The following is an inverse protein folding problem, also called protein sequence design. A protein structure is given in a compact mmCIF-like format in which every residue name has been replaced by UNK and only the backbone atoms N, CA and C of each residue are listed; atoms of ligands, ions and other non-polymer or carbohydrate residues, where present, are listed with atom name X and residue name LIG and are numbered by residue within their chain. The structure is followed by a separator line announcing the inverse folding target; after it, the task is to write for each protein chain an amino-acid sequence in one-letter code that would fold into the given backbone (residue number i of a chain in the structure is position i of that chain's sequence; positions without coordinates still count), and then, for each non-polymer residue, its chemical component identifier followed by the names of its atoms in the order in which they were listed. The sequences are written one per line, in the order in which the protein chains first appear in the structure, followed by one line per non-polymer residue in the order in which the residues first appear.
data_IF_623654449817
#
_entry.id   IF_623654449817
#
_cell.length_a   1.000
_cell.length_b   1.000
_cell.length_c   1.000
_cell.angle_alpha   90.00
_cell.angle_beta   90.00
_cell.angle_gamma   90.00
#
_symmetry.space_group_name_H-M   'P 1'
#
loop_
_entity.id
_entity.type
_entity.pdbx_description
1 polymer ?
#
# COMPACT_ATOMS: atom_id res chain seq x y z
N UNK A 1 9.72 -17.82 5.21
CA UNK A 1 9.40 -18.21 4.02
C UNK A 1 8.64 -17.75 3.52
N UNK A 2 8.38 -17.76 2.53
CA UNK A 2 6.70 -17.16 1.61
C UNK A 2 5.96 -18.66 2.36
N UNK A 3 4.29 -17.94 1.91
CA UNK A 3 3.49 -19.06 2.33
C UNK A 3 3.02 -19.69 1.17
N UNK A 4 2.98 -21.00 1.13
CA UNK A 4 1.97 -21.60 -0.07
C UNK A 4 0.79 -21.59 0.22
N UNK A 5 0.07 -20.98 -0.83
CA UNK A 5 -1.41 -20.77 -1.10
C UNK A 5 -2.33 -22.37 -1.89
N UNK A 6 -3.45 -22.65 -0.99
CA UNK A 6 -4.05 -23.72 -1.50
C UNK A 6 -4.93 -23.96 -3.20
N UNK A 7 -4.18 -24.52 -4.03
CA UNK A 7 -4.99 -24.85 -5.23
C UNK A 7 -6.30 -24.52 -5.26
N UNK A 8 -6.66 -23.68 -6.35
CA UNK A 8 -7.90 -22.93 -6.22
C UNK A 8 -8.84 -22.18 -5.17
N UNK A 9 -7.86 -22.04 -4.38
CA UNK A 9 -8.26 -21.11 -3.59
C UNK A 9 -7.92 -19.56 -3.36
N UNK A 10 -7.79 -18.52 -2.35
CA UNK A 10 -7.86 -17.00 -2.12
C UNK A 10 -5.81 -17.11 -2.90
N UNK A 11 -6.18 -16.06 -3.89
CA UNK A 11 -4.66 -15.78 -4.40
C UNK A 11 -4.21 -14.97 -3.62
N UNK A 12 -2.61 -14.17 -4.38
CA UNK A 12 -1.94 -13.12 -4.15
C UNK A 12 -2.31 -12.42 -3.58
N UNK A 13 -3.18 -11.82 -4.82
CA UNK A 13 -4.12 -10.10 -4.72
C UNK A 13 -4.87 -10.77 -3.51
N UNK A 14 -5.82 -11.44 -3.50
CA UNK A 14 -7.04 -11.58 -2.07
C UNK A 14 -5.69 -11.42 -0.89
N UNK A 15 -4.82 -12.21 -0.59
CA UNK A 15 -3.94 -11.97 0.22
C UNK A 15 -3.24 -10.46 0.60
N UNK A 16 -3.10 -9.53 -0.44
CA UNK A 16 -2.81 -8.58 -0.71
C UNK A 16 -3.99 -7.47 0.01
N UNK A 17 -4.66 -8.11 -0.83
CA UNK A 17 -6.07 -7.03 0.14
C UNK A 17 -6.21 -7.25 1.20
N UNK A 18 -6.33 -8.50 1.89
CA UNK A 18 -6.67 -8.81 3.15
C UNK A 18 -5.85 -8.07 3.81
N UNK A 19 -4.28 -8.07 3.69
CA UNK A 19 -3.25 -7.77 4.70
C UNK A 19 -3.51 -5.99 4.87
N UNK A 20 -2.92 -6.08 3.46
CA UNK A 20 -2.53 -4.36 3.06
C UNK A 20 -3.51 -3.38 3.09
N UNK A 21 -4.53 -3.42 2.61
CA UNK A 21 -6.18 -2.93 2.67
C UNK A 21 -6.68 -3.06 4.03
N UNK A 22 -6.12 -2.43 5.08
CA UNK A 22 -6.37 -2.05 6.41
C UNK A 22 -5.15 -0.98 6.94
N UNK A 23 -5.40 0.45 7.13
CA UNK A 23 -4.77 1.39 7.54
C UNK A 23 -4.30 1.05 8.70
N UNK A 24 -4.50 1.09 9.75
CA UNK A 24 -3.69 0.03 11.18
C UNK A 24 -2.48 -0.41 10.49
N UNK A 25 -2.80 -1.60 9.36
CA UNK A 25 -1.51 -2.35 9.46
C UNK A 25 -0.42 -1.92 8.34
N UNK A 26 -0.66 -0.59 7.69
CA UNK A 26 0.07 0.32 6.92
C UNK A 26 0.57 1.22 7.51
N UNK A 27 0.05 1.88 8.50
CA UNK A 27 0.17 2.69 9.43
C UNK A 27 1.48 2.08 10.65
N UNK A 28 1.06 1.17 11.07
CA UNK A 28 1.87 -0.14 12.10
C UNK A 28 3.38 -0.56 11.77
N UNK A 29 2.97 -0.92 10.21
CA UNK A 29 4.51 -1.38 9.73
C UNK A 29 5.52 -0.30 9.26
N UNK A 30 4.59 1.32 8.78
CA UNK A 30 5.68 2.49 8.25
C UNK A 30 6.30 2.67 9.72
N UNK A 31 5.74 3.16 10.97
CA UNK A 31 6.17 3.19 12.58
C UNK A 31 7.40 1.98 13.03
N UNK A 32 6.82 1.07 12.86
CA UNK A 32 7.82 0.19 12.28
C UNK A 32 9.18 0.31 11.88
N UNK A 33 9.14 0.73 11.00
CA UNK A 33 9.95 0.49 9.85
C UNK A 33 10.80 1.94 10.36
N UNK A 34 10.22 3.20 10.62
CA UNK A 34 11.05 4.23 11.18
C UNK A 34 11.44 3.84 12.93
N UNK A 35 11.73 2.60 13.47
CA UNK A 35 12.21 2.11 14.68
C UNK A 35 11.52 1.86 15.84
N UNK A 36 9.85 2.48 16.16
CA UNK A 36 9.15 1.55 16.64
C UNK A 36 9.24 0.33 17.16
N UNK A 37 9.43 -0.10 18.46
CA UNK A 37 9.28 -1.86 18.59
C UNK A 37 8.66 -1.86 19.38
N UNK A 38 8.34 -1.09 20.95
CA UNK A 38 7.71 -1.40 21.85
C UNK A 38 6.18 -0.95 21.96
N UNK A 39 5.31 -1.91 22.39
CA UNK A 39 3.63 -1.59 22.42
C UNK A 39 3.76 0.26 22.71
N UNK A 40 4.13 0.81 23.63
CA UNK A 40 4.13 2.29 23.96
C UNK A 40 4.64 3.25 23.03
N UNK A 41 5.86 2.78 22.67
CA UNK A 41 6.34 3.43 20.79
C UNK A 41 5.08 3.75 19.86
N UNK A 42 4.04 2.69 19.75
CA UNK A 42 3.41 2.51 18.72
C UNK A 42 2.24 3.64 19.05
N UNK A 43 1.45 3.27 20.41
CA UNK A 43 0.46 4.08 20.84
C UNK A 43 1.28 5.63 21.30
N UNK A 44 1.71 5.71 21.20
CA UNK A 44 2.61 7.31 21.43
C UNK A 44 2.43 8.06 19.77
N UNK A 45 2.78 7.01 19.26
CA UNK A 45 2.85 7.82 17.32
C UNK A 45 1.39 7.66 16.50
N UNK A 46 0.61 7.02 16.83
CA UNK A 46 -0.47 6.91 16.51
C UNK A 46 -1.48 7.31 17.38
N UNK A 47 -2.45 7.87 16.17
CA UNK A 47 -3.94 8.07 17.37
C UNK A 47 -5.09 6.78 17.22
N UNK A 48 -4.42 5.49 17.76
CA UNK A 48 -4.92 4.13 17.89
C UNK A 48 -5.41 3.49 19.28
N UNK A 49 -6.69 3.14 19.33
CA UNK A 49 -6.85 2.85 20.68
C UNK A 49 -6.68 1.38 20.70
N UNK A 50 -5.97 1.64 22.30
CA UNK A 50 -5.45 -0.11 23.27
C UNK A 50 -6.09 -1.18 22.23
N UNK A 51 -7.04 -1.54 22.29
CA UNK A 51 -8.05 -3.01 22.26
C UNK A 51 -7.57 -2.83 20.56
N UNK A 52 -7.56 -2.07 19.62
CA UNK A 52 -7.42 -1.87 17.87
C UNK A 52 -5.63 -2.43 18.10
N UNK A 53 -4.70 -1.64 18.88
CA UNK A 53 -3.58 -1.59 18.48
C UNK A 53 -3.28 -3.13 19.19
N UNK A 54 -3.40 -3.70 20.54
CA UNK A 54 -3.09 -5.33 20.43
C UNK A 54 -3.77 -6.01 19.98
N UNK A 55 -4.92 -5.86 19.38
CA UNK A 55 -5.69 -6.90 17.74
C UNK A 55 -4.22 -7.18 16.29
N UNK A 56 -3.62 -5.36 16.83
CA UNK A 56 -3.46 -5.36 14.74
C UNK A 56 -2.23 -6.02 14.90
N UNK A 57 -1.43 -5.63 16.49
CA UNK A 57 0.05 -6.48 16.42
C UNK A 57 0.30 -7.92 17.15
N UNK A 58 -1.14 -8.35 17.11
CA UNK A 58 -1.51 -9.67 17.11
C UNK A 58 -1.76 -10.08 15.72
N UNK A 59 -2.74 -9.57 14.88
CA UNK A 59 -3.15 -10.20 13.60
C UNK A 59 -1.69 -9.93 12.72
N UNK A 60 -0.43 -8.95 12.98
CA UNK A 60 0.22 -8.47 12.20
C UNK A 60 1.73 -9.93 11.86
N UNK A 61 1.33 -10.11 13.90
CA UNK A 61 2.15 -11.53 14.00
C UNK A 61 1.98 -12.56 13.66
N UNK A 62 0.83 -12.64 13.79
CA UNK A 62 0.31 -14.00 12.94
C UNK A 62 0.39 -14.35 11.59
N UNK A 63 0.10 -13.15 10.39
CA UNK A 63 0.19 -12.53 9.16
C UNK A 63 2.42 -12.96 9.03
N UNK A 64 3.14 -13.11 9.53
CA UNK A 64 4.30 -12.90 10.29
C UNK A 64 4.96 -11.68 9.21
N UNK A 65 4.56 -10.40 9.41
CA UNK A 65 4.72 -9.30 9.47
C UNK A 65 5.70 -8.57 10.76
N UNK A 66 5.19 -8.90 11.23
CA UNK A 66 6.00 -8.79 12.40
C UNK A 66 6.23 -10.39 13.39
N UNK A 67 7.39 -9.83 14.13
CA UNK A 67 7.89 -11.03 15.15
C UNK A 67 8.00 -10.44 16.70
N UNK A 68 7.55 -11.29 17.58
CA UNK A 68 7.06 -10.86 19.17
C UNK A 68 8.30 -11.83 19.97
N UNK A 69 9.44 -10.44 20.29
CA UNK A 69 10.81 -10.81 21.08
C UNK A 69 10.79 -10.47 22.60
N UNK A 70 10.85 -11.20 23.74
CA UNK A 70 10.55 -11.24 24.97
C UNK A 70 11.72 -10.05 25.16
N UNK A 71 11.84 -8.92 26.03
CA UNK A 71 13.09 -8.37 26.60
C UNK A 71 13.14 -7.96 27.63
N UNK A 72 11.96 -8.90 28.74
CA UNK A 72 11.68 -8.45 29.77
C UNK A 72 11.10 -9.54 29.99
N UNK A 73 11.44 -10.19 31.14
CA UNK A 73 10.67 -11.43 32.06
C UNK A 73 10.03 -11.38 33.07
N UNK A 74 9.81 -10.11 34.27
CA UNK A 74 9.23 -9.82 35.37
C UNK A 74 9.29 -8.03 35.30
N UNK A 75 7.88 -7.97 35.00
CA UNK A 75 6.76 -8.16 34.43
C UNK A 75 7.02 -8.67 32.80
N UNK A 76 6.26 -9.17 32.41
CA UNK A 76 6.44 -9.80 31.08
C UNK A 76 6.66 -8.67 29.95
N UNK A 77 7.07 -8.26 29.02
CA UNK A 77 7.53 -7.74 28.57
C UNK A 77 8.47 -7.96 26.98
N UNK A 78 7.51 -7.32 25.92
CA UNK A 78 7.70 -7.70 24.65
C UNK A 78 8.14 -6.53 23.58
N UNK A 79 8.77 -6.51 22.49
CA UNK A 79 9.54 -6.00 21.60
C UNK A 79 8.72 -6.42 20.10
N UNK A 80 8.04 -5.88 19.12
CA UNK A 80 7.49 -6.32 17.91
C UNK A 80 8.73 -6.00 16.96
N UNK A 81 9.16 -6.77 16.03
CA UNK A 81 10.44 -6.27 14.89
C UNK A 81 10.03 -6.39 13.82
N UNK A 82 9.93 -6.30 13.02
CA UNK A 82 9.76 -6.12 11.36
C UNK A 82 10.62 -8.02 10.73
N UNK A 83 9.62 -9.01 10.31
CA UNK A 83 10.28 -9.21 9.73
C UNK A 83 10.93 -9.40 8.49
N UNK A 84 11.52 -10.70 7.71
CA UNK A 84 11.78 -10.35 6.40
C UNK A 84 11.02 -9.85 5.56
N UNK A 85 9.51 -10.49 5.52
CA UNK A 85 8.62 -10.04 4.91
C UNK A 85 7.70 -8.62 5.14
N UNK A 86 7.93 -8.27 6.63
CA UNK A 86 7.46 -7.12 6.19
C UNK A 86 8.71 -5.87 6.29
N UNK A 87 9.82 -5.73 6.47
CA UNK A 87 10.77 -5.18 6.00
C UNK A 87 10.81 -5.44 4.34
N UNK A 88 10.48 -6.35 3.63
CA UNK A 88 10.09 -5.69 2.58
C UNK A 88 9.02 -5.00 1.71
N UNK A 89 8.16 -4.76 2.54
CA UNK A 89 7.14 -3.51 2.58
C UNK A 89 7.87 -2.47 1.90
N UNK A 90 9.31 -1.88 2.27
CA UNK A 90 9.95 -0.67 2.11
C UNK A 90 9.79 0.24 0.79
N UNK A 91 9.54 -0.54 0.01
CA UNK A 91 9.08 -0.52 -1.92
C UNK A 91 7.62 0.27 -1.38
N UNK A 92 6.94 -0.15 -1.37
CA UNK A 92 5.55 0.08 -1.28
C UNK A 92 5.27 1.63 -0.59
N UNK A 93 5.81 1.56 0.71
CA UNK A 93 5.93 2.78 1.40
C UNK A 93 6.10 3.94 1.13
N UNK A 94 7.55 4.07 0.51
CA UNK A 94 8.57 5.06 -0.14
C UNK A 94 7.16 5.13 -1.40
N UNK A 95 6.99 4.40 -2.21
CA UNK A 95 6.23 4.99 -3.01
C UNK A 95 4.65 5.44 -2.68
N UNK A 96 3.98 5.10 -1.60
CA UNK A 96 3.15 5.79 -0.55
C UNK A 96 3.67 7.03 -0.76
N UNK A 97 4.67 7.22 0.30
CA UNK A 97 5.49 8.31 0.96
C UNK A 97 5.49 9.58 -0.39
N UNK A 98 6.40 9.53 -1.39
CA UNK A 98 6.33 9.99 -2.82
C UNK A 98 5.04 10.18 -3.33
N UNK A 99 3.82 9.85 -3.42
CA UNK A 99 2.50 10.44 -3.75
C UNK A 99 1.81 10.66 -3.11
N UNK A 100 1.69 11.29 -1.26
CA UNK A 100 1.00 11.89 -0.44
C UNK A 100 2.11 13.30 -0.70
N UNK A 101 3.14 13.06 -0.92
CA UNK A 101 4.07 14.05 -0.85
C UNK A 101 3.85 14.87 -2.21
N UNK A 102 3.88 14.45 -3.04
CA UNK A 102 3.90 15.27 -4.50
C UNK A 102 1.88 15.74 -4.84
N UNK A 103 1.18 14.92 -4.33
CA UNK A 103 -0.12 14.93 -5.13
C UNK A 103 -0.97 15.50 -3.91
N UNK A 104 -0.45 15.85 -2.64
CA UNK A 104 -1.67 16.30 -1.23
C UNK A 104 -0.54 17.40 -0.94
N UNK A 105 -0.97 18.42 -1.85
CA UNK A 105 0.23 20.01 -1.13
C UNK A 105 0.05 20.24 0.16
N UNK A 106 -0.94 20.40 0.98
CA UNK A 106 -1.05 20.61 2.57
C UNK A 106 -0.16 19.00 2.80
N UNK A 107 0.27 18.58 3.02
CA UNK A 107 1.25 17.42 3.44
C UNK A 107 2.58 17.64 3.02
N UNK A 108 2.97 18.20 1.25
CA UNK A 108 4.27 18.46 1.20
C UNK A 108 5.60 19.34 2.16
N UNK A 109 4.74 19.65 2.72
CA UNK A 109 5.09 20.70 3.35
C UNK A 109 5.64 20.00 4.67
N UNK A 110 4.84 19.25 5.41
CA UNK A 110 4.70 18.60 6.58
C UNK A 110 5.94 16.87 6.46
N UNK A 111 5.83 16.79 5.53
CA UNK A 111 6.45 15.14 5.09
C UNK A 111 8.17 15.35 5.06
N UNK A 112 8.61 15.11 5.90
CA UNK A 112 10.23 15.53 5.34
C UNK A 112 10.74 14.89 4.08
N UNK A 113 11.45 15.01 3.72
CA UNK A 113 12.33 14.64 2.17
C UNK A 113 13.22 13.23 2.36
N UNK A 114 12.92 12.35 1.48
CA UNK A 114 13.85 11.10 1.62
C UNK A 114 15.36 11.23 1.42
N UNK A 115 16.03 10.91 2.10
CA UNK A 115 17.73 11.09 1.99
C UNK A 115 18.37 9.46 0.99
N UNK A 116 18.81 9.57 -0.35
CA UNK A 116 19.68 8.58 -0.64
C UNK A 116 20.90 8.56 -0.02
N UNK A 117 21.24 7.56 0.87
CA UNK A 117 22.59 7.72 1.54
C UNK A 117 23.38 7.11 0.83
N UNK A 118 23.77 6.88 -0.57
CA UNK A 118 24.41 6.48 -1.17
C UNK A 118 25.14 8.09 -2.25
N UNK A 119 24.20 8.60 -2.81
CA UNK A 119 24.46 9.81 -3.35
C UNK A 119 24.38 10.82 -2.58
N UNK A 120 23.85 11.39 -1.44
CA UNK A 120 23.41 12.21 -0.40
C UNK A 120 22.36 13.27 -0.58
N UNK A 121 21.80 12.95 -2.09
CA UNK A 121 20.78 13.32 -2.39
C UNK A 121 19.35 13.51 -1.94
N UNK A 122 18.46 14.54 -1.78
CA UNK A 122 17.09 14.38 -1.77
C UNK A 122 16.41 13.59 -2.95
N UNK A 123 15.85 12.84 -2.55
CA UNK A 123 15.27 11.97 -4.26
C UNK A 123 13.48 11.62 -4.19
N UNK A 124 13.34 11.85 -5.35
CA UNK A 124 12.05 10.62 -5.51
C UNK A 124 12.13 9.21 -6.22
N UNK A 125 11.52 8.68 -5.69
CA UNK A 125 11.78 6.79 -6.29
C UNK A 125 11.09 6.90 -7.70
N UNK A 126 11.70 6.40 -8.73
CA UNK A 126 11.14 6.04 -10.17
C UNK A 126 10.88 4.22 -10.66
N UNK A 127 9.85 4.57 -10.45
CA UNK A 127 9.39 2.78 -11.02
C UNK A 127 10.13 2.57 -12.04
N UNK A 128 11.06 1.60 -12.38
CA UNK A 128 12.07 0.60 -13.34
C UNK A 128 11.50 -0.22 -13.57
N UNK A 129 12.04 -0.81 -14.87
CA UNK A 129 11.95 -2.35 -15.19
C UNK A 129 13.41 -2.68 -15.16
N UNK A 130 13.41 -3.72 -14.26
CA UNK A 130 14.38 -4.54 -13.74
C UNK A 130 15.06 -4.90 -15.18
N UNK A 131 14.44 -5.41 -16.26
CA UNK A 131 15.01 -5.97 -17.52
C UNK A 131 15.84 -5.15 -18.44
N UNK A 132 15.27 -3.75 -18.95
CA UNK A 132 15.89 -2.93 -19.42
C UNK A 132 16.16 -1.80 -18.81
N UNK A 133 16.13 -1.18 -17.40
CA UNK A 133 16.32 -0.11 -16.98
C UNK A 133 15.17 0.83 -17.16
N UNK A 134 14.48 0.88 -17.80
CA UNK A 134 13.30 2.08 -18.50
C UNK A 134 12.72 2.24 -17.45
N UNK A 135 12.45 3.84 -17.07
CA UNK A 135 11.22 4.25 -16.21
C UNK A 135 10.05 3.89 -17.29
N UNK A 136 8.57 3.40 -16.23
CA UNK A 136 7.50 2.51 -16.40
C UNK A 136 6.17 3.36 -16.04
N UNK A 137 5.40 3.81 -16.65
CA UNK A 137 4.05 4.11 -16.54
C UNK A 137 3.20 3.10 -16.82
N UNK A 138 1.65 3.84 -16.43
CA UNK A 138 0.84 2.87 -16.81
C UNK A 138 0.12 2.27 -18.30
N UNK A 139 1.25 2.68 -19.40
CA UNK A 139 0.68 2.63 -20.65
C UNK A 139 2.11 2.00 -20.91
N UNK A 140 3.22 1.53 -20.51
CA UNK A 140 4.13 0.46 -20.84
C UNK A 140 3.70 -1.07 -20.50
N UNK A 141 2.97 -0.86 -19.22
CA UNK A 141 2.93 -1.75 -18.65
C UNK A 141 1.20 -2.64 -18.95
N UNK A 142 1.53 -4.05 -19.67
CA UNK A 142 0.14 -4.86 -19.88
C UNK A 142 0.07 -5.97 -18.94
N UNK A 143 -0.50 -5.82 -18.04
CA UNK A 143 -1.45 -6.68 -17.02
C UNK A 143 -2.28 -7.56 -17.50
N UNK A 144 -2.00 -8.74 -17.37
CA UNK A 144 -2.73 -10.17 -17.55
C UNK A 144 -3.25 -11.04 -16.22
N UNK A 145 -4.41 -11.62 -15.97
CA UNK A 145 -3.93 -12.82 -15.64
C UNK A 145 -4.23 -13.98 -15.43
N UNK A 146 -2.94 -13.85 -14.25
CA UNK A 146 -1.88 -15.36 -14.42
C UNK A 146 -2.81 -16.60 -13.67
N UNK A 147 -1.98 -17.37 -14.23
CA UNK A 147 -2.90 -18.72 -13.91
C UNK A 147 -3.70 -19.10 -12.28
N UNK A 148 -2.94 -18.38 -11.56
CA UNK A 148 -3.86 -18.44 -9.93
C UNK A 148 -5.14 -17.26 -9.85
N UNK A 149 -4.59 -16.60 -11.56
CA UNK A 149 -5.63 -15.26 -11.33
C UNK A 149 -7.28 -14.94 -11.57
N UNK A 150 -8.06 -14.62 -10.93
CA UNK A 150 -9.12 -14.22 -11.11
C UNK A 150 -10.38 -13.13 -9.80
N UNK A 151 -10.86 -12.42 -10.36
CA UNK A 151 -11.99 -11.55 -9.78
C UNK A 151 -11.73 -12.45 -8.29
N UNK A 152 -13.31 -13.31 -8.37
CA UNK A 152 -13.50 -14.61 -7.64
C UNK A 152 -12.72 -14.92 -6.26
N UNK A 153 -11.42 -15.45 -6.87
CA UNK A 153 -10.14 -16.21 -6.07
C UNK A 153 -9.69 -14.80 -5.23
N UNK A 154 -9.64 -13.16 -6.10
CA UNK A 154 -8.97 -12.19 -5.78
C UNK A 154 -9.74 -11.24 -4.19
N UNK A 155 -11.03 -11.58 -4.46
CA UNK A 155 -11.78 -11.24 -3.18
C UNK A 155 -11.76 -11.20 -1.81
N UNK A 156 -11.84 -10.38 -1.27
CA UNK A 156 -11.30 -9.82 0.06
C UNK A 156 -12.47 -11.16 0.55
N UNK A 157 -12.43 -12.14 1.44
CA UNK A 157 -13.52 -13.34 2.10
C UNK A 157 -14.11 -12.19 3.02
N UNK A 158 -15.58 -12.11 3.53
CA UNK A 158 -16.49 -11.67 3.68
C UNK A 158 -15.64 -11.88 5.37
N UNK A 159 -15.03 -11.05 6.34
CA UNK A 159 -15.18 -10.80 7.65
C UNK A 159 -16.00 -9.96 8.38
N UNK A 160 -16.88 -10.72 9.05
CA UNK A 160 -17.76 -10.27 9.76
C UNK A 160 -18.21 -8.41 9.74
N UNK A 161 -19.32 -8.07 9.71
CA UNK A 161 -19.25 -6.20 9.67
C UNK A 161 -18.50 -5.39 10.62
N UNK A 162 -17.78 -4.98 9.92
CA UNK A 162 -17.45 -3.77 10.48
C UNK A 162 -18.28 -2.23 9.94
N UNK A 163 -18.75 -1.67 11.51
CA UNK A 163 -18.95 -0.07 10.78
C UNK A 163 -17.58 0.45 10.58
N UNK A 164 -17.99 2.08 9.06
CA UNK A 164 -16.58 2.37 8.83
C UNK A 164 -15.74 2.40 9.91
N UNK A 165 -14.83 2.59 10.07
CA UNK A 165 -13.86 3.88 11.13
C UNK A 165 -14.14 4.98 10.54
N UNK A 166 -14.77 5.54 10.84
CA UNK A 166 -14.83 7.37 10.79
C UNK A 166 -13.45 7.61 10.60
N UNK A 167 -12.80 7.60 10.56
CA UNK A 167 -11.72 8.77 9.67
C UNK A 167 -12.28 9.13 8.95
N UNK A 168 -13.50 9.81 8.58
CA UNK A 168 -13.65 10.87 8.08
C UNK A 168 -12.56 11.76 8.58
N UNK A 169 -11.66 12.23 7.94
CA UNK A 169 -10.52 13.37 7.84
C UNK A 169 -11.08 14.69 9.07
N UNK A 170 -10.42 14.45 10.20
CA UNK A 170 -10.70 15.52 11.20
C UNK A 170 -10.39 16.71 10.16
N UNK A 171 -10.57 17.73 9.79
CA UNK A 171 -10.17 19.42 9.48
C UNK A 171 -9.57 19.53 10.68
N UNK A 172 -8.28 19.24 10.50
CA UNK A 172 -7.43 19.37 11.18
C UNK A 172 -7.29 21.00 11.26
N UNK A 173 -7.98 21.65 12.15
CA UNK A 173 -7.81 23.41 12.57
C UNK A 173 -6.46 23.27 12.93
N UNK A 174 -5.16 24.15 12.42
CA UNK A 174 -3.91 24.66 12.88
C UNK A 174 -3.27 23.42 13.64
N UNK A 175 -2.42 23.52 14.42
CA UNK A 175 -0.63 23.15 15.09
C UNK A 175 -0.60 21.59 14.91
N UNK A 176 -1.94 20.59 14.21
CA UNK A 176 -1.28 19.20 14.30
C UNK A 176 -1.18 18.57 12.68
N UNK A 177 -1.11 19.71 11.66
CA UNK A 177 -1.22 19.48 10.46
C UNK A 177 -0.06 18.33 10.23
N UNK A 178 0.98 18.56 10.75
CA UNK A 178 2.26 17.55 10.36
C UNK A 178 1.72 16.00 11.13
N UNK A 179 1.55 15.92 12.20
CA UNK A 179 1.11 14.73 12.28
C UNK A 179 0.08 14.01 11.81
N UNK A 180 -1.19 15.05 11.51
CA UNK A 180 -1.98 14.39 10.27
C UNK A 180 -1.46 14.16 8.93
N UNK A 181 -0.78 14.87 8.47
CA UNK A 181 0.47 14.39 7.03
C UNK A 181 1.02 13.01 7.06
N UNK A 182 1.52 12.71 8.20
CA UNK A 182 2.41 11.15 9.02
C UNK A 182 1.08 10.17 9.00
N UNK A 183 -0.09 10.39 9.40
CA UNK A 183 -1.00 9.78 8.76
C UNK A 183 -1.22 9.13 7.25
N UNK A 184 -0.64 10.08 6.28
CA UNK A 184 -1.10 9.18 4.88
C UNK A 184 -2.66 9.58 4.65
N UNK A 185 -3.88 10.44 5.03
CA UNK A 185 -5.04 10.68 4.96
C UNK A 185 -5.50 10.66 3.60
N UNK A 186 -4.91 10.87 2.63
CA UNK A 186 -5.57 10.46 1.39
C UNK A 186 -5.27 9.38 0.50
N UNK A 187 -3.70 8.22 0.83
CA UNK A 187 -3.74 7.35 0.70
C UNK A 187 -4.34 5.99 1.36
N UNK A 188 -4.74 6.54 3.04
CA UNK A 188 -5.77 5.91 3.85
C UNK A 188 -7.12 5.41 3.01
N UNK A 189 -7.15 6.79 2.45
CA UNK A 189 -8.89 6.57 1.73
C UNK A 189 -8.48 5.65 0.80
N UNK A 190 -7.85 5.46 0.00
CA UNK A 190 -7.89 4.88 -1.20
C UNK A 190 -7.43 3.21 -0.99
N UNK A 191 -6.83 3.39 0.06
CA UNK A 191 -5.47 1.77 0.36
C UNK A 191 -6.21 1.43 1.37
N UNK A 192 -6.47 2.21 2.51
CA UNK A 192 -6.64 1.86 3.75
C UNK A 192 -7.59 0.79 4.17
N UNK A 193 -8.73 0.86 3.18
CA UNK A 193 -9.71 -0.43 3.59
C UNK A 193 -9.21 -1.34 2.12
N UNK A 194 -10.27 -2.85 2.32
CA UNK A 194 -10.00 -3.96 1.51
C UNK A 194 -10.56 -3.36 0.40
N UNK A 195 -12.18 -2.77 0.30
CA UNK A 195 -12.87 -2.94 -1.00
C UNK A 195 -12.06 -1.70 -1.48
N UNK A 196 -12.00 -0.45 -1.14
CA UNK A 196 -11.08 1.17 -1.54
C UNK A 196 -9.69 0.31 -2.43
N UNK A 197 -9.05 -0.37 -2.19
CA UNK A 197 -8.32 -0.72 -2.66
C UNK A 197 -8.48 -2.10 -3.71
N UNK A 198 -9.64 -2.77 -3.35
CA UNK A 198 -10.01 -3.78 -4.29
C UNK A 198 -10.77 -2.64 -5.93
N UNK A 199 -11.26 -1.47 -5.51
CA UNK A 199 -12.16 -1.12 -6.35
C UNK A 199 -10.74 -0.09 -7.15
N UNK A 200 -9.52 0.12 -6.38
CA UNK A 200 -8.49 0.98 -7.45
C UNK A 200 -7.87 0.20 -8.19
N UNK A 201 -7.65 -1.25 -7.65
CA UNK A 201 -6.94 -2.38 -8.44
C UNK A 201 -7.84 -2.48 -10.01
N UNK A 202 -9.52 -2.50 -9.55
CA UNK A 202 -10.49 -2.65 -10.56
C UNK A 202 -10.16 -1.30 -11.87
N UNK A 203 -10.55 -0.34 -11.20
CA UNK A 203 -9.91 1.06 -12.32
C UNK A 203 -8.81 0.86 -12.62
N UNK A 204 -7.95 0.39 -12.58
CA UNK A 204 -6.73 -0.23 -12.90
C UNK A 204 -6.19 -0.99 -14.30
N UNK A 205 -7.34 -2.03 -14.19
CA UNK A 205 -7.41 -2.99 -14.96
C UNK A 205 -8.93 -2.81 -16.14
N UNK A 206 -9.26 -1.29 -16.52
CA UNK A 206 -10.09 -0.91 -17.26
C UNK A 206 -11.80 -0.61 -17.07
N UNK A 207 -11.85 -1.16 -15.49
CA UNK A 207 -13.23 -0.85 -15.15
C UNK A 207 -13.95 0.56 -14.68
N UNK A 208 -14.83 0.99 -15.29
CA UNK A 208 -15.40 1.91 -14.87
C UNK A 208 -16.68 2.65 -15.11
N UNK A 209 -17.71 1.22 -15.52
CA UNK A 209 -18.70 1.42 -15.26
C UNK A 209 -18.99 1.29 -13.85
N UNK A 210 -20.27 1.96 -13.17
CA UNK A 210 -20.58 1.61 -11.84
C UNK A 210 -21.25 -0.06 -12.04
N UNK A 211 -22.34 -0.61 -12.62
CA UNK A 211 -22.42 -2.16 -13.06
C UNK A 211 -21.16 -2.76 -13.25
N UNK A 212 -20.23 -2.47 -13.68
CA UNK A 212 -18.55 -3.54 -13.63
C UNK A 212 -18.30 -3.61 -12.18
N UNK A 213 -18.12 -2.42 -11.89
CA UNK A 213 -17.73 -2.19 -10.53
C UNK A 213 -18.23 -3.09 -9.35
N UNK A 214 -19.72 -2.47 -9.39
CA UNK A 214 -20.45 -3.53 -8.98
C UNK A 214 -20.44 -5.51 -9.10
N UNK A 215 -20.88 -5.34 -9.91
CA UNK A 215 -20.42 -6.89 -10.35
C UNK A 215 -19.14 -7.57 -10.33
N UNK A 216 -17.76 -7.17 -10.85
CA UNK A 216 -16.56 -7.44 -10.13
C UNK A 216 -16.41 -7.60 -9.21
N UNK A 217 -16.59 -6.76 -7.78
CA UNK A 217 -16.16 -6.42 -6.58
C UNK A 217 -16.76 -7.26 -5.93
N UNK A 218 -17.97 -7.82 -6.06
CA UNK A 218 -19.61 -8.18 -5.21
C UNK A 218 -19.96 -7.47 -4.10
N UNK A 219 -19.50 -6.19 -4.46
CA UNK A 219 -19.64 -5.06 -3.48
C UNK A 219 -21.71 -3.98 -3.25
N UNK A 220 -21.73 -3.91 -1.88
CA UNK A 220 -23.51 -3.85 -1.76
C UNK A 220 -23.60 -2.21 -2.68
N UNK A 221 -24.70 -2.01 -3.73
CA UNK A 221 -24.62 -0.54 -4.06
C UNK A 221 -24.19 0.96 -3.43
N UNK A 222 -24.61 0.55 -1.89
CA UNK A 222 -24.20 1.99 -0.99
C UNK A 222 -22.79 1.50 -0.53
N UNK A 223 -22.41 0.61 -0.38
CA UNK A 223 -20.61 0.33 0.03
C UNK A 223 -19.77 0.94 -1.47
N UNK A 224 -19.79 0.66 -2.47
CA UNK A 224 -19.29 1.23 -3.73
C UNK A 224 -19.97 2.94 -4.24
N UNK A 225 -21.17 2.95 -3.81
CA UNK A 225 -21.13 4.99 -3.88
C UNK A 225 -20.34 5.40 -3.16
N UNK A 226 -20.46 5.55 -1.80
CA UNK A 226 -19.40 6.09 -1.06
C UNK A 226 -18.15 5.88 -1.38
N UNK A 227 -17.45 4.38 -1.76
CA UNK A 227 -16.00 4.34 -1.81
C UNK A 227 -16.04 5.62 -3.63
N UNK A 228 -16.39 5.48 -4.20
CA UNK A 228 -16.23 5.94 -5.56
C UNK A 228 -16.67 7.59 -5.24
N UNK A 229 -17.69 8.05 -4.40
CA UNK A 229 -17.13 9.37 -4.07
C UNK A 229 -16.14 9.90 -3.39
N UNK A 230 -15.73 8.62 -2.49
CA UNK A 230 -14.67 9.34 -1.90
C UNK A 230 -13.18 9.07 -2.81
N UNK A 231 -13.37 8.63 -3.99
CA UNK A 231 -12.12 8.45 -5.05
C UNK A 231 -12.15 9.44 -5.85
N UNK A 232 -13.45 10.17 -6.33
CA UNK A 232 -14.11 11.57 -6.86
C UNK A 232 -13.48 12.43 -6.14
N UNK A 233 -13.76 12.41 -4.75
CA UNK A 233 -13.79 14.03 -3.98
C UNK A 233 -12.10 14.05 -3.76
N UNK A 234 -11.35 13.03 -3.65
CA UNK A 234 -10.03 13.10 -3.51
C UNK A 234 -9.03 13.22 -4.80
N UNK A 235 -10.18 13.02 -5.85
CA UNK A 235 -9.76 13.73 -7.53
C UNK A 235 -8.85 12.77 -7.81
N UNK A 236 -8.83 10.88 -7.30
CA UNK A 236 -8.20 9.97 -7.85
C UNK A 236 -9.04 9.69 -9.19
N UNK A 237 -10.54 9.63 -9.22
CA UNK A 237 -10.99 9.21 -10.40
C UNK A 237 -11.91 10.69 -10.74
N UNK A 238 -12.00 10.77 -11.43
CA UNK A 238 -12.99 11.38 -12.66
C UNK A 238 -14.42 10.79 -12.77
N UNK A 239 -15.45 11.56 -12.70
CA UNK A 239 -16.50 11.09 -13.12
C UNK A 239 -17.00 11.63 -14.77
N UNK A 240 -16.81 11.06 -15.84
CA UNK A 240 -17.16 11.65 -17.30
C UNK A 240 -18.42 10.80 -17.77
N UNK A 241 -19.30 11.33 -18.29
CA UNK A 241 -20.27 10.52 -19.24
C UNK A 241 -20.80 9.28 -18.73
N UNK A 242 -20.65 9.25 -17.11
CA UNK A 242 -21.13 7.67 -16.65
C UNK A 242 -20.21 7.06 -16.29
N UNK A 243 -18.99 7.64 -16.48
CA UNK A 243 -17.43 6.40 -16.61
C UNK A 243 -17.10 7.04 -15.67
N UNK A 244 -16.50 6.12 -14.37
CA UNK A 244 -15.47 6.21 -13.55
C UNK A 244 -13.82 6.33 -14.27
N UNK A 245 -13.23 7.04 -14.42
CA UNK A 245 -11.56 6.97 -15.26
C UNK A 245 -10.41 7.41 -13.92
N UNK A 246 -9.41 6.86 -14.23
CA UNK A 246 -8.23 7.54 -13.53
C UNK A 246 -8.13 9.01 -13.77
N UNK A 247 -7.97 9.90 -13.04
CA UNK A 247 -6.98 11.16 -12.88
C UNK A 247 -5.77 11.01 -13.46
N UNK A 248 -4.81 11.98 -13.81
CA UNK A 248 -3.39 11.63 -13.19
C UNK A 248 -2.57 11.57 -12.16
N UNK A 249 -3.45 12.15 -11.12
CA UNK A 249 -3.30 11.86 -9.81
C UNK A 249 -3.51 10.69 -9.08
N UNK A 250 -4.71 9.82 -9.92
CA UNK A 250 -5.30 8.58 -10.14
C UNK A 250 -4.48 7.30 -10.64
N UNK A 251 -3.64 8.06 -11.61
CA UNK A 251 -2.76 7.32 -12.37
C UNK A 251 -1.06 7.27 -11.67
N UNK A 252 -0.50 8.03 -11.19
CA UNK A 252 0.27 8.47 -10.51
C UNK A 252 0.46 7.09 -9.06
N UNK A 253 -0.66 6.76 -8.74
CA UNK A 253 -0.75 5.65 -7.62
C UNK A 253 0.03 4.27 -8.05
N UNK A 254 -0.15 3.87 -9.64
CA UNK A 254 0.76 2.84 -10.36
C UNK A 254 2.26 1.89 -9.36
N UNK A 255 2.68 2.65 -9.22
CA UNK A 255 3.99 2.02 -8.49
C UNK A 255 3.65 1.91 -6.91
N UNK A 256 2.98 2.58 -5.85
CA UNK A 256 2.51 1.30 -5.03
C UNK A 256 1.42 0.24 -5.41
N UNK A 257 0.32 0.18 -6.04
CA UNK A 257 -0.09 -0.99 -6.54
C UNK A 257 0.88 -2.20 -6.99
N UNK A 258 1.64 -1.67 -8.12
CA UNK A 258 3.11 -3.09 -8.83
C UNK A 258 3.87 -3.63 -7.42
N UNK A 259 4.09 -2.30 -6.55
CA UNK A 259 5.37 -2.84 -5.37
C UNK A 259 4.47 -3.58 -4.41
N UNK A 260 2.85 -3.59 -3.99
CA UNK A 260 2.51 -4.09 -3.05
C UNK A 260 1.99 -5.46 -3.62
N UNK A 261 1.45 -5.59 -5.24
CA UNK A 261 1.46 -6.68 -5.60
C UNK A 261 2.68 -8.18 -5.93
N UNK A 262 3.87 -7.10 -6.49
CA UNK A 262 5.13 -7.94 -6.24
C UNK A 262 5.38 -8.18 -4.66
N UNK A 263 5.37 -7.85 -3.81
CA UNK A 263 5.07 -7.99 -2.44
C UNK A 263 4.31 -9.17 -2.15
N UNK A 264 3.12 -9.00 -2.56
CA UNK A 264 1.95 -10.39 -2.13
C UNK A 264 2.66 -11.56 -3.45
N UNK A 265 2.59 -11.48 -4.46
CA UNK A 265 3.18 -12.74 -5.07
C UNK A 265 4.72 -13.01 -4.40
N UNK A 266 5.59 -11.96 -3.86
CA UNK A 266 6.45 -13.20 -3.49
C UNK A 266 6.77 -13.80 -2.31
N UNK A 267 5.35 -13.16 -1.33
CA UNK A 267 4.91 -13.95 -0.31
C UNK A 267 4.16 -14.86 0.37
N UNK A 268 2.91 -15.39 -0.70
CA UNK A 268 2.12 -15.94 -1.04
C UNK A 268 2.13 -16.63 -2.69
N UNK A 269 2.41 -17.73 -2.21
CA UNK A 269 3.21 -18.22 -3.70
C UNK A 269 1.65 -19.31 -3.81
N UNK A 270 1.44 -19.54 -4.89
CA UNK A 270 0.18 -20.60 -5.32
C UNK A 270 0.91 -21.65 -5.96
N UNK A 271 1.02 -23.04 -5.95
CA UNK A 271 1.34 -23.86 -6.95
C UNK A 271 0.91 -23.68 -8.68
N UNK A 272 -0.28 -22.83 -8.46
CA UNK A 272 -0.48 -22.70 -9.84
C UNK A 272 0.21 -21.95 -10.64
N UNK A 273 0.91 -20.92 -10.27
CA UNK A 273 1.79 -19.83 -10.50
C UNK A 273 1.47 -18.48 -10.21
N UNK A 274 1.53 -17.14 -10.68
CA UNK A 274 1.15 -15.79 -10.10
C UNK A 274 -0.19 -15.50 -10.48
N UNK A 275 -0.55 -14.61 -9.90
CA UNK A 275 -2.09 -14.31 -10.19
C UNK A 275 -2.16 -13.24 -10.83
N UNK A 276 -1.54 -12.68 -11.26
CA UNK A 276 -1.30 -11.71 -12.05
C UNK A 276 0.64 -11.47 -13.06
N UNK A 277 0.01 -11.65 -14.22
CA UNK A 277 1.29 -11.32 -14.94
C UNK A 277 1.39 -9.89 -15.45
N UNK A 278 2.39 -9.19 -15.17
CA UNK A 278 2.99 -8.06 -15.84
C UNK A 278 4.37 -8.03 -17.30
N UNK A 279 3.73 -7.46 -17.93
CA UNK A 279 5.06 -7.18 -19.44
C UNK A 279 5.16 -6.01 -19.36
N UNK A 280 6.46 -5.58 -19.66
CA UNK A 280 6.97 -4.36 -19.96
C UNK A 280 6.68 -4.00 -21.60
N UNK A 281 5.91 -3.55 -22.25
CA UNK A 281 5.91 -3.15 -23.40
C UNK A 281 6.48 -2.63 -24.25
N UNK A 282 7.12 -2.08 -23.74
CA UNK A 282 9.10 -1.02 -24.58
C UNK A 282 9.93 -2.33 -24.50
N UNK A 283 10.44 -3.39 -23.65
CA UNK A 283 11.14 -4.30 -24.04
C UNK A 283 10.42 -5.62 -24.35
N UNK A 284 9.29 -6.12 -24.06
CA UNK A 284 8.57 -6.98 -23.93
C UNK A 284 8.58 -8.36 -23.17
N UNK A 285 9.69 -8.03 -21.81
CA UNK A 285 10.08 -8.88 -21.08
C UNK A 285 9.45 -8.90 -20.10
N UNK A 286 8.88 -10.05 -19.00
CA UNK A 286 8.18 -9.91 -17.68
C UNK A 286 8.70 -8.56 -16.91
N UNK A 287 7.57 -7.70 -16.68
CA UNK A 287 7.64 -6.80 -15.99
C UNK A 287 8.17 -6.82 -14.34
N UNK A 288 9.02 -6.58 -13.70
CA UNK A 288 9.76 -6.81 -12.68
C UNK A 288 9.95 -5.57 -11.95
N UNK A 289 9.41 -4.52 -11.35
CA UNK A 289 9.54 -3.16 -11.01
C UNK A 289 11.00 -3.40 -10.03
N UNK A 290 11.96 -2.69 -10.37
CA UNK A 290 12.72 -1.64 -9.30
C UNK A 290 12.62 -0.63 -8.90
N UNK A 291 12.74 0.16 -7.50
CA UNK A 291 12.82 1.42 -7.70
C UNK A 291 14.42 2.09 -7.37
N UNK A 292 14.24 3.10 -8.69
CA UNK A 292 15.88 3.90 -8.87
C UNK A 292 15.73 5.30 -7.84
N UNK A 293 16.74 5.55 -7.65
CA UNK A 293 16.39 7.12 -8.16
C UNK A 293 17.08 7.84 -8.81
N UNK A 294 16.27 9.23 -8.50
CA UNK A 294 15.63 10.23 -9.71
C UNK A 294 17.24 10.81 -9.90
N UNK A 295 18.09 11.16 -8.94
CA UNK A 295 19.33 11.78 -9.02
C UNK A 295 20.88 11.06 -9.48
N UNK A 296 20.77 9.78 -8.67
CA UNK A 296 21.98 8.91 -9.71
C UNK A 296 21.48 8.23 -9.83
N UNK A 297 20.28 7.17 -10.59
CA UNK A 297 19.70 6.38 -11.21
C UNK A 297 20.11 4.81 -10.70
N UNK A 298 21.00 4.77 -9.41
CA UNK A 298 21.17 3.59 -8.97
C UNK A 298 19.69 3.53 -8.35
N UNK A 299 19.72 1.53 -7.75
CA UNK A 299 18.47 1.27 -7.54
C UNK A 299 18.62 1.20 -6.18
N UNK A 300 17.79 1.30 -5.47
CA UNK A 300 17.17 1.74 -4.54
C UNK A 300 16.91 0.93 -3.53
N UNK A 301 17.42 0.92 -1.97
CA UNK A 301 17.74 0.10 -1.47
C UNK A 301 17.08 0.24 0.28
N UNK A 302 16.18 -0.37 0.89
CA UNK A 302 15.26 -0.22 1.89
C UNK A 302 16.51 0.05 3.00
N UNK A 303 17.77 -0.10 3.02
CA UNK A 303 18.81 0.52 3.88
C UNK A 303 19.28 1.47 3.62
N UNK A 304 19.36 2.21 2.48
CA UNK A 304 19.91 3.23 1.90
C UNK A 304 19.01 4.70 2.05
N UNK A 305 18.10 4.55 2.22
CA UNK A 305 16.82 5.22 2.28
C UNK A 305 16.40 6.10 3.65
N UNK A 306 16.71 6.94 4.19
CA UNK A 306 16.46 7.45 5.50
C UNK A 306 15.10 8.90 5.19
N UNK A 307 15.02 9.18 6.08
CA UNK A 307 13.72 10.29 6.12
C UNK A 307 14.45 11.13 6.81
N UNK A 308 14.72 12.74 5.88
CA UNK A 308 15.86 13.61 6.29
C UNK A 308 14.58 14.76 7.24
N UNK A 309 15.14 14.98 8.69
CA UNK A 309 14.16 15.72 9.68
C UNK A 309 14.55 17.07 9.51
N UNK A 310 15.68 17.31 8.83
CA UNK A 310 16.23 18.78 8.56
C UNK A 310 16.11 19.99 7.93
N UNK A 311 14.83 19.45 7.40
CA UNK A 311 13.87 20.33 6.17
C UNK A 311 12.31 20.85 6.95
N UNK A 312 12.79 20.45 8.33
CA UNK A 312 10.85 21.00 9.10
C UNK A 312 11.29 22.55 9.40
#
# INVERSE_FOLDING_TARGET
MPTELPAGGVNAVGRMLGALGDEWTLLLVRQAALGATRYGDFAARLPISHAVLSRRLKVMTADGLLTQRAYQDNPPRSEYLLTARGRALWPMLTTIWEWERHWVPDHAEHLPAMLHLTCGAHFAPLMTCRACGETCSEKELHAMWGPSGSWPRSMPVESTRRRPSGLSAPHVRGSDAKGAAGLFPETMNILGNRWAFALLVAAFVGTTRFSDFQRQLGASPGSLTDRLQIFTGCGVLSLEKGHYRLTEKGRAVLPVLVTALQWAQRWHVSPEGPAVTLTHTGCGAPFEAVLTCDQCTEVLHGSDIRADPTLD
#
